data_IF_934119307008
#
_entry.id   IF_934119307008
#
_cell.length_a   1.000
_cell.length_b   1.000
_cell.length_c   1.000
_cell.angle_alpha   90.00
_cell.angle_beta   90.00
_cell.angle_gamma   90.00
#
_symmetry.space_group_name_H-M   'P 1'
#
loop_
_entity.id
_entity.type
_entity.pdbx_description
1 polymer ?
#
# COMPACT_ATOMS: atom_id res chain seq x y z
N UNK A 1 10.62 9.54 -12.93
CA UNK A 1 10.15 8.50 -11.83
C UNK A 1 8.85 7.96 -11.49
N UNK A 2 8.19 8.83 -11.36
CA UNK A 2 6.53 9.02 -10.59
C UNK A 2 6.04 8.15 -11.46
N UNK A 3 5.83 8.41 -12.22
CA UNK A 3 5.16 8.09 -14.08
C UNK A 3 5.70 6.89 -13.88
N UNK A 4 6.88 6.29 -14.29
CA UNK A 4 7.23 5.37 -14.14
C UNK A 4 6.95 3.99 -13.18
N UNK A 5 6.65 4.47 -11.97
CA UNK A 5 5.94 3.58 -10.72
C UNK A 5 4.57 3.22 -10.84
N UNK A 6 3.74 4.34 -11.09
CA UNK A 6 2.32 4.45 -11.68
C UNK A 6 2.26 3.29 -12.66
N UNK A 7 2.84 3.33 -13.80
CA UNK A 7 2.64 1.99 -15.23
C UNK A 7 3.14 0.89 -14.40
N UNK A 8 3.91 0.91 -13.37
CA UNK A 8 4.16 -0.31 -13.30
C UNK A 8 2.94 -1.04 -12.46
N UNK A 9 2.11 -0.28 -11.20
CA UNK A 9 1.82 -0.31 -10.40
C UNK A 9 0.13 -1.18 -11.25
N UNK A 10 -0.20 -0.16 -12.25
CA UNK A 10 -1.29 -0.03 -12.99
C UNK A 10 -1.43 -1.52 -13.75
N UNK A 11 -0.05 -2.12 -13.80
CA UNK A 11 0.05 -3.76 -14.75
C UNK A 11 -1.07 -4.69 -13.50
N UNK A 12 -1.01 -3.91 -12.39
CA UNK A 12 -1.83 -5.15 -11.42
C UNK A 12 -2.96 -4.42 -10.68
N UNK A 13 -2.78 -3.23 -10.42
CA UNK A 13 -4.19 -2.71 -9.83
C UNK A 13 -4.73 -1.60 -10.78
N UNK A 14 -6.16 -2.66 -11.53
CA UNK A 14 -6.56 -1.35 -12.87
C UNK A 14 -8.14 -0.76 -11.99
N UNK A 15 -7.88 0.29 -12.00
CA UNK A 15 -9.27 1.66 -11.92
C UNK A 15 -8.93 2.09 -10.50
N UNK A 16 -8.05 1.81 -9.82
CA UNK A 16 -7.72 2.34 -8.25
C UNK A 16 -6.68 3.65 -8.79
N UNK A 17 -6.78 5.01 -9.46
CA UNK A 17 -5.72 5.49 -9.89
C UNK A 17 -5.87 6.72 -8.41
N UNK A 18 -7.23 6.83 -8.10
CA UNK A 18 -6.81 7.60 -6.56
C UNK A 18 -6.05 7.33 -5.30
N UNK A 19 -6.11 5.64 -4.80
CA UNK A 19 -5.64 4.92 -4.17
C UNK A 19 -4.10 4.91 -4.73
N UNK A 20 -3.38 4.72 -5.85
CA UNK A 20 -2.10 5.25 -6.29
C UNK A 20 -1.16 6.11 -6.06
N UNK A 21 -2.68 7.38 -6.40
CA UNK A 21 -1.86 8.68 -5.77
C UNK A 21 -2.03 9.03 -4.64
N UNK A 22 -2.70 8.42 -3.78
CA UNK A 22 -2.57 8.70 -2.18
C UNK A 22 -1.32 8.18 -1.63
N UNK A 23 -1.21 6.97 -1.65
CA UNK A 23 0.04 6.44 -1.19
C UNK A 23 1.42 6.94 -1.95
N UNK A 24 1.70 6.87 -3.18
CA UNK A 24 2.89 8.25 -3.64
C UNK A 24 2.68 9.18 -2.76
N UNK A 25 1.96 10.37 -2.91
CA UNK A 25 2.01 11.28 -2.01
C UNK A 25 2.07 11.43 -0.49
N UNK A 26 1.90 10.21 0.12
CA UNK A 26 2.35 9.94 1.67
C UNK A 26 3.43 9.15 1.49
N UNK A 27 4.11 8.20 0.61
CA UNK A 27 5.36 8.06 0.47
C UNK A 27 6.49 9.12 0.24
N UNK A 28 5.90 10.21 -0.50
CA UNK A 28 7.34 10.84 -1.01
C UNK A 28 7.28 12.28 0.82
N UNK A 29 6.08 12.10 0.97
CA UNK A 29 5.71 13.60 1.69
C UNK A 29 6.13 12.73 3.65
N UNK A 30 6.28 11.41 3.57
CA UNK A 30 6.75 10.70 5.46
C UNK A 30 5.52 10.51 5.54
N UNK A 31 4.37 10.56 5.48
CA UNK A 31 3.29 10.62 6.06
C UNK A 31 2.53 9.24 5.93
N UNK A 32 1.28 9.22 6.73
CA UNK A 32 0.94 7.48 6.95
C UNK A 32 -0.19 7.71 6.48
N UNK A 33 -1.41 6.51 5.66
CA UNK A 33 -2.31 6.72 5.08
C UNK A 33 -3.52 5.55 5.55
N UNK A 34 -4.63 5.92 5.81
CA UNK A 34 -5.82 4.66 6.51
C UNK A 34 -6.18 4.56 4.97
N UNK A 35 -6.49 2.99 4.60
CA UNK A 35 -7.04 2.84 3.56
C UNK A 35 -8.29 2.11 3.54
N UNK A 36 -9.48 2.83 3.95
CA UNK A 36 -11.54 2.50 3.88
C UNK A 36 -11.42 2.14 2.38
N UNK A 37 -12.65 0.95 2.88
CA UNK A 37 -13.51 0.80 1.35
C UNK A 37 -13.93 -1.00 1.19
N UNK A 38 -14.56 -1.37 0.64
CA UNK A 38 -15.18 -2.60 0.96
C UNK A 38 -14.05 -3.77 0.92
N UNK A 39 -14.51 -4.90 1.53
CA UNK A 39 -13.68 -6.01 1.10
C UNK A 39 -13.22 -6.50 -0.08
N UNK A 40 -11.89 -6.92 -0.83
CA UNK A 40 -11.66 -7.59 -1.75
C UNK A 40 -11.36 -6.36 -3.26
N UNK A 41 -11.28 -5.33 -2.48
CA UNK A 41 -10.73 -4.00 -3.54
C UNK A 41 -9.40 -4.14 -3.51
N UNK A 42 -8.52 -4.98 -3.43
CA UNK A 42 -6.87 -4.83 -3.96
C UNK A 42 -5.90 -4.37 -3.19
N UNK A 43 -6.70 -3.48 -1.76
CA UNK A 43 -5.84 -2.93 -1.09
C UNK A 43 -4.53 -3.43 -0.66
N UNK A 44 -4.74 -4.62 0.03
CA UNK A 44 -3.24 -5.15 -0.11
C UNK A 44 -2.28 -5.28 -1.09
N UNK A 45 -2.62 -5.87 -2.15
CA UNK A 45 -2.55 -5.82 -3.43
C UNK A 45 -1.43 -4.91 -3.62
N UNK A 46 -2.26 -3.46 -3.63
CA UNK A 46 -1.72 -2.28 -3.93
C UNK A 46 -0.78 -1.79 -3.19
N UNK A 47 -0.27 -2.21 -2.08
CA UNK A 47 0.52 -1.74 -1.24
C UNK A 47 1.86 -2.58 -1.51
N UNK A 48 1.54 -3.88 -1.62
CA UNK A 48 2.44 -4.82 -1.81
C UNK A 48 3.09 -4.39 -3.40
N UNK A 49 2.57 -4.01 -4.45
CA UNK A 49 3.17 -3.74 -5.70
C UNK A 49 3.44 -2.92 -5.76
N UNK A 50 3.12 -1.63 -4.76
CA UNK A 50 3.88 -0.35 -4.26
C UNK A 50 5.25 -0.68 -3.78
N UNK A 51 5.31 -1.72 -2.59
CA UNK A 51 6.62 -2.12 -2.13
C UNK A 51 7.72 -2.67 -3.49
N UNK A 52 6.86 -3.71 -4.49
CA UNK A 52 8.06 -4.43 -5.57
C UNK A 52 7.97 -3.27 -6.16
N UNK A 53 7.27 -2.50 -6.85
CA UNK A 53 7.81 -1.54 -7.92
C UNK A 53 8.96 -0.62 -7.46
N UNK A 54 9.25 -0.54 -5.68
CA UNK A 54 10.26 0.34 -5.29
C UNK A 54 11.41 0.05 -4.87
N UNK A 55 11.45 -1.67 -4.89
CA UNK A 55 12.40 -2.62 -4.15
C UNK A 55 12.12 -2.35 -2.51
N UNK A 56 11.03 -2.14 -2.19
CA UNK A 56 10.93 -2.12 -0.40
C UNK A 56 10.36 -3.81 -0.11
N UNK A 57 10.79 -3.55 0.91
CA UNK A 57 9.72 -5.19 1.97
C UNK A 57 8.97 -4.31 2.59
N UNK A 58 8.05 -5.85 2.38
CA UNK A 58 6.40 -5.53 2.48
C UNK A 58 6.54 -6.23 4.07
N UNK A 59 6.00 -5.46 5.14
CA UNK A 59 5.76 -6.10 6.21
C UNK A 59 3.81 -6.06 6.65
N UNK A 60 3.12 -7.13 6.57
CA UNK A 60 2.00 -6.82 7.27
C UNK A 60 1.45 -7.71 8.61
N UNK A 61 0.69 -6.47 9.01
CA UNK A 61 0.39 -6.73 10.58
C UNK A 61 -1.14 -6.77 10.64
N UNK A 62 -1.65 -8.14 11.22
CA UNK A 62 -3.41 -8.08 11.16
C UNK A 62 -3.43 -7.58 12.76
N UNK A 63 -4.31 -6.80 12.36
CA UNK A 63 -4.84 -6.12 14.06
C UNK A 63 -5.68 -7.59 14.57
N UNK A 64 -5.51 -7.91 15.34
CA UNK A 64 -6.65 -9.29 16.46
C UNK A 64 -6.87 -8.29 17.63
N UNK A 65 -7.92 -9.09 18.60
CA UNK A 65 -8.05 -8.57 20.04
C UNK A 65 -6.82 -8.68 20.76
N UNK A 66 -6.26 -9.90 20.64
CA UNK A 66 -5.11 -10.10 21.48
C UNK A 66 -3.57 -9.81 21.18
N UNK A 67 -3.21 -9.51 20.02
CA UNK A 67 -2.27 -8.38 19.70
C UNK A 67 -1.80 -7.37 20.85
N UNK A 68 -0.40 -7.84 20.94
CA UNK A 68 0.14 -7.36 21.88
C UNK A 68 1.09 -6.32 21.57
N UNK A 69 1.36 -4.86 21.81
CA UNK A 69 2.78 -4.06 21.40
C UNK A 69 3.97 -4.83 21.22
N UNK A 70 4.20 -5.88 21.97
CA UNK A 70 5.57 -6.58 21.99
C UNK A 70 5.55 -7.16 20.62
N UNK A 71 4.52 -7.53 20.03
CA UNK A 71 4.43 -8.71 19.20
C UNK A 71 4.56 -8.12 17.52
N UNK A 72 4.85 -6.79 17.72
CA UNK A 72 5.27 -6.04 16.60
C UNK A 72 6.96 -5.35 16.48
N UNK A 73 7.26 -5.61 15.32
CA UNK A 73 8.95 -5.65 15.26
C UNK A 73 9.30 -4.64 13.62
#
# INVERSE_FOLDING_TARGET
MIQTIKNEMQKVIVGQEELINGMLIALFSGGHIFVEGMPGLAKTTAINSLAQALGFSFKRVQFTPDLLPSDIT
#
